data_IF_662844302200
#
_entry.id   IF_662844302200
#
_cell.length_a   1.000
_cell.length_b   1.000
_cell.length_c   1.000
_cell.angle_alpha   90.00
_cell.angle_beta   90.00
_cell.angle_gamma   90.00
#
_symmetry.space_group_name_H-M   'P 1'
#
loop_
_entity.id
_entity.type
_entity.pdbx_description
1 polymer ?
#
# COMPACT_ATOMS: atom_id res chain seq x y z
N UNK A 1 -3.36 26.03 10.11
CA UNK A 1 -2.43 26.65 10.90
C UNK A 1 -1.79 25.97 11.77
N UNK A 2 -2.70 25.73 12.85
CA UNK A 2 -2.35 25.18 14.44
C UNK A 2 -1.82 23.96 13.94
N UNK A 3 -2.19 23.01 13.43
CA UNK A 3 -1.86 21.87 13.62
C UNK A 3 -0.55 21.52 12.85
N UNK A 4 -0.28 22.07 12.00
CA UNK A 4 0.83 22.42 11.37
C UNK A 4 1.96 22.67 12.44
N UNK A 5 2.12 23.85 12.86
CA UNK A 5 2.84 24.42 14.20
C UNK A 5 3.30 23.35 15.10
N UNK A 6 1.93 22.53 15.57
CA UNK A 6 2.34 21.57 16.76
C UNK A 6 3.11 20.40 15.97
N UNK A 7 2.91 19.99 14.92
CA UNK A 7 3.11 18.77 14.06
C UNK A 7 4.93 19.44 13.98
N UNK A 8 5.04 20.55 13.93
CA UNK A 8 6.63 20.77 13.37
C UNK A 8 7.10 20.77 14.81
N UNK A 9 6.58 21.71 15.98
CA UNK A 9 7.28 21.35 17.69
C UNK A 9 7.04 20.11 17.34
N UNK A 10 6.48 19.44 17.44
CA UNK A 10 6.69 17.79 18.17
C UNK A 10 8.12 17.04 17.09
N UNK A 11 7.69 17.50 15.73
CA UNK A 11 9.13 16.98 15.30
C UNK A 11 10.18 17.47 15.53
N UNK A 12 10.52 18.39 16.24
CA UNK A 12 12.17 18.80 16.18
C UNK A 12 12.06 18.65 17.60
N UNK A 13 10.84 18.95 18.52
CA UNK A 13 11.42 18.03 19.73
C UNK A 13 11.73 16.25 19.64
N UNK A 14 11.29 15.99 18.82
CA UNK A 14 11.55 14.30 18.61
C UNK A 14 13.20 14.65 17.79
N UNK A 15 13.44 14.93 16.82
CA UNK A 15 14.25 15.12 16.19
C UNK A 15 15.54 15.57 17.32
N UNK A 16 15.42 16.49 18.24
CA UNK A 16 16.43 16.90 19.34
C UNK A 16 16.56 15.92 20.61
N UNK A 17 15.73 15.41 20.65
CA UNK A 17 15.59 14.18 21.73
C UNK A 17 16.44 12.57 21.34
N UNK A 18 15.90 12.53 20.15
CA UNK A 18 16.63 11.02 19.57
C UNK A 18 17.65 11.81 18.44
N UNK A 19 17.95 12.57 17.85
CA UNK A 19 18.86 12.76 16.69
C UNK A 19 20.42 11.73 17.40
N UNK A 20 20.62 11.36 18.18
CA UNK A 20 21.68 10.80 19.08
C UNK A 20 21.54 9.27 18.94
N UNK A 21 20.30 9.00 18.32
CA UNK A 21 19.80 7.12 18.49
C UNK A 21 21.05 6.61 16.63
N UNK A 22 21.81 5.42 17.56
CA UNK A 22 22.43 5.34 16.75
C UNK A 22 22.55 3.08 16.81
N UNK A 23 22.96 2.70 15.85
CA UNK A 23 22.66 1.30 15.78
C UNK A 23 22.20 0.66 14.17
N UNK A 24 21.63 0.02 14.52
CA UNK A 24 21.20 -0.71 12.94
C UNK A 24 19.83 -0.94 13.20
N UNK A 25 18.89 -0.42 12.31
CA UNK A 25 17.94 -1.37 12.16
C UNK A 25 17.44 -2.12 10.94
N UNK A 26 16.91 -3.51 11.58
CA UNK A 26 16.52 -4.32 10.25
C UNK A 26 15.10 -4.01 9.61
N UNK A 27 14.99 -3.88 8.25
CA UNK A 27 13.36 -3.53 8.22
C UNK A 27 13.51 -4.33 7.09
N UNK A 28 12.15 -5.45 7.02
CA UNK A 28 11.26 -6.30 6.19
C UNK A 28 10.40 -5.22 5.30
N UNK A 29 10.29 -5.84 3.77
CA UNK A 29 9.19 -5.46 2.95
C UNK A 29 9.20 -6.39 2.34
N UNK A 30 7.70 -6.28 2.00
CA UNK A 30 6.97 -6.96 1.21
C UNK A 30 7.74 -6.09 -0.68
N UNK A 31 7.42 -6.83 -2.12
CA UNK A 31 7.65 -6.52 -3.16
C UNK A 31 6.90 -5.40 -3.35
N UNK A 32 5.69 -5.12 -2.67
CA UNK A 32 4.51 -4.35 -3.09
C UNK A 32 4.78 -3.12 -2.42
N UNK A 33 5.18 -3.62 -0.95
CA UNK A 33 5.76 -2.05 -0.05
C UNK A 33 7.18 -1.46 -0.68
N UNK A 34 7.65 -1.64 -0.88
CA UNK A 34 9.05 -1.47 -1.55
C UNK A 34 9.18 -0.20 -2.44
N UNK A 35 8.05 -0.62 -3.72
CA UNK A 35 7.67 0.15 -4.72
C UNK A 35 7.07 1.15 -4.07
N UNK A 36 6.07 1.73 -3.18
CA UNK A 36 5.09 2.50 -2.82
C UNK A 36 5.75 2.58 -1.67
N UNK A 37 5.72 2.66 -0.54
CA UNK A 37 5.44 3.04 0.95
C UNK A 37 6.69 3.07 1.46
N UNK A 38 7.45 2.27 1.11
CA UNK A 38 9.45 2.11 1.49
C UNK A 38 9.88 3.32 1.58
N UNK A 39 9.79 4.12 -0.01
CA UNK A 39 10.92 5.14 0.01
C UNK A 39 10.29 6.12 1.01
N UNK A 40 8.97 6.61 1.25
CA UNK A 40 8.34 7.35 2.43
C UNK A 40 8.90 6.95 3.54
N UNK A 41 9.10 6.06 4.34
CA UNK A 41 9.44 5.30 5.55
C UNK A 41 10.56 5.98 5.70
N UNK A 42 11.50 5.25 4.77
CA UNK A 42 13.14 5.55 4.69
C UNK A 42 13.08 7.03 4.72
N UNK A 43 12.33 7.74 3.86
CA UNK A 43 12.74 9.36 3.82
C UNK A 43 12.86 9.31 5.59
N UNK A 44 11.37 9.18 5.72
CA UNK A 44 10.94 10.23 7.41
C UNK A 44 12.17 9.42 8.39
N UNK A 45 12.61 7.84 8.41
CA UNK A 45 13.40 7.38 9.25
C UNK A 45 14.46 8.49 9.32
N UNK A 46 14.98 7.99 8.37
CA UNK A 46 16.57 8.38 8.46
C UNK A 46 16.78 10.53 8.32
N UNK A 47 15.48 11.44 8.01
CA UNK A 47 15.43 12.79 8.41
C UNK A 47 15.33 12.69 10.05
N UNK A 48 15.02 12.18 10.91
CA UNK A 48 14.43 12.09 12.32
C UNK A 48 15.51 11.22 12.78
N UNK A 49 16.26 10.67 12.21
CA UNK A 49 17.36 9.81 12.87
C UNK A 49 18.79 9.67 12.18
N UNK A 50 19.18 10.28 11.92
CA UNK A 50 20.37 10.23 10.43
C UNK A 50 21.50 9.52 11.24
N UNK A 51 21.92 9.10 11.95
CA UNK A 51 22.81 8.27 12.82
C UNK A 51 22.91 7.05 12.67
N UNK A 52 21.35 6.13 12.17
CA UNK A 52 20.52 5.10 11.99
C UNK A 52 21.51 4.32 11.09
N UNK A 53 22.12 3.13 10.82
CA UNK A 53 21.65 2.55 9.97
C UNK A 53 20.85 1.23 9.87
N UNK A 54 20.29 1.46 8.51
CA UNK A 54 19.40 0.57 7.73
C UNK A 54 19.45 -0.20 7.35
N UNK A 55 18.96 -1.67 7.23
CA UNK A 55 18.98 -2.49 6.57
C UNK A 55 17.74 -3.11 6.00
N UNK A 56 17.61 -3.16 4.77
CA UNK A 56 16.03 -3.69 4.07
C UNK A 56 16.30 -4.29 3.45
N UNK A 57 15.44 -5.30 3.52
CA UNK A 57 15.63 -6.70 3.46
C UNK A 57 14.11 -6.81 2.65
N UNK A 58 14.38 -6.77 1.43
CA UNK A 58 12.76 -7.00 0.37
C UNK A 58 12.43 -8.46 -0.32
N UNK A 59 11.42 -8.82 0.56
CA UNK A 59 10.78 -10.57 0.18
C UNK A 59 9.81 -10.74 -0.69
N UNK A 60 9.51 -11.08 -1.21
CA UNK A 60 8.04 -11.47 -1.50
C UNK A 60 6.87 -11.60 -0.72
N UNK A 61 7.75 -12.39 0.31
CA UNK A 61 6.37 -12.38 1.20
C UNK A 61 7.38 -12.63 2.73
N UNK A 62 7.31 -11.45 3.43
CA UNK A 62 8.12 -11.57 4.31
C UNK A 62 8.29 -12.28 5.42
N UNK A 63 6.83 -12.31 5.73
CA UNK A 63 6.51 -13.33 6.54
C UNK A 63 6.37 -14.94 6.53
N UNK A 64 6.48 -15.55 5.34
CA UNK A 64 6.31 -16.95 4.98
C UNK A 64 7.00 -17.67 5.09
N UNK A 65 8.21 -17.71 5.83
CA UNK A 65 8.69 -18.34 6.48
C UNK A 65 9.00 -18.51 8.26
N UNK A 66 8.15 -19.13 8.63
CA UNK A 66 7.28 -19.52 9.62
C UNK A 66 8.25 -20.08 10.69
N UNK A 67 9.53 -20.12 10.59
CA UNK A 67 10.60 -20.70 11.72
C UNK A 67 12.28 -20.42 11.58
N UNK A 68 12.47 -19.53 10.62
CA UNK A 68 14.06 -19.39 10.84
C UNK A 68 14.13 -18.03 10.47
N UNK A 69 14.04 -17.01 10.49
CA UNK A 69 14.17 -16.06 9.56
C UNK A 69 12.65 -14.74 10.68
N UNK A 70 12.21 -15.26 11.55
CA UNK A 70 11.32 -13.90 12.08
C UNK A 70 12.37 -13.02 12.78
N UNK A 71 13.06 -13.88 13.20
CA UNK A 71 14.25 -13.54 14.46
C UNK A 71 15.62 -12.21 13.83
N UNK A 72 15.47 -12.32 12.37
CA UNK A 72 16.48 -10.93 11.98
C UNK A 72 16.14 -9.83 11.15
N UNK A 73 14.29 -9.59 11.57
CA UNK A 73 13.90 -8.43 11.33
C UNK A 73 13.30 -7.67 12.37
N UNK A 74 13.85 -6.37 12.87
CA UNK A 74 13.23 -5.70 13.51
C UNK A 74 11.48 -5.11 12.96
N UNK A 75 11.67 -4.43 12.37
CA UNK A 75 10.26 -3.78 11.80
C UNK A 75 9.64 -4.29 10.16
N UNK A 76 8.74 -4.79 10.67
CA UNK A 76 8.05 -5.12 8.77
C UNK A 76 7.15 -4.33 8.11
N UNK A 77 7.48 -4.01 6.55
CA UNK A 77 6.39 -3.03 6.10
C UNK A 77 5.51 -4.12 4.74
N UNK A 78 4.35 -4.07 5.06
CA UNK A 78 3.79 -5.18 4.37
C UNK A 78 2.03 -4.67 3.95
N UNK A 79 1.26 -5.68 3.41
CA UNK A 79 0.02 -5.16 2.86
C UNK A 79 -0.77 -6.21 3.69
N UNK A 80 -0.13 -6.94 4.63
CA UNK A 80 -1.13 -7.93 4.84
C UNK A 80 -0.68 -8.10 6.59
N UNK A 81 -2.08 -8.15 7.52
CA UNK A 81 -1.69 -8.31 8.80
C UNK A 81 -0.80 -9.52 9.24
N UNK A 82 0.01 -9.59 10.24
CA UNK A 82 0.24 -10.46 10.77
C UNK A 82 -0.24 -10.96 11.79
N UNK A 83 -0.34 -12.06 12.58
CA UNK A 83 -1.00 -12.06 13.36
C UNK A 83 -0.52 -12.44 15.08
N UNK A 84 0.96 -12.01 15.05
CA UNK A 84 1.80 -11.82 16.48
C UNK A 84 2.63 -10.60 16.03
N UNK A 85 2.47 -9.67 15.07
CA UNK A 85 2.70 -8.28 15.34
C UNK A 85 1.83 -7.73 16.04
N UNK A 86 2.43 -6.25 16.65
CA UNK A 86 1.75 -5.09 17.21
C UNK A 86 1.85 -4.02 15.50
N UNK A 87 1.15 -3.76 15.15
CA UNK A 87 0.79 -2.98 13.61
C UNK A 87 0.16 -1.97 13.63
N UNK A 88 0.74 -0.69 12.86
CA UNK A 88 0.12 0.51 12.70
C UNK A 88 0.03 0.52 11.13
N UNK A 89 -1.37 1.21 10.64
CA UNK A 89 -1.79 1.68 9.24
C UNK A 89 -0.82 2.77 9.01
N UNK A 90 -0.08 2.78 8.18
CA UNK A 90 0.99 4.11 7.64
C UNK A 90 -0.17 4.65 6.94
N UNK A 91 -1.07 3.57 5.91
CA UNK A 91 -1.81 4.52 4.56
C UNK A 91 -2.33 3.12 3.84
N UNK A 92 -3.88 3.45 3.61
CA UNK A 92 -4.72 2.84 3.21
C UNK A 92 -4.41 3.32 1.47
N UNK A 93 -5.08 2.89 0.49
CA UNK A 93 -4.73 3.28 -1.07
C UNK A 93 -5.74 2.16 -1.70
N UNK A 94 -6.57 2.97 -2.52
CA UNK A 94 -7.78 2.78 -3.16
C UNK A 94 -7.34 1.20 -4.20
N UNK A 95 -7.80 0.24 -4.42
CA UNK A 95 -7.08 -0.87 -5.19
C UNK A 95 -8.02 -0.94 -6.96
N UNK A 96 -7.62 -0.54 -7.80
CA UNK A 96 -8.08 -0.73 -9.08
C UNK A 96 -7.80 -1.86 -10.24
N UNK A 97 -8.06 -1.96 -11.35
CA UNK A 97 -7.92 -3.16 -12.46
C UNK A 97 -7.47 -2.61 -13.07
N UNK A 98 -6.16 -3.41 -13.33
CA UNK A 98 -5.20 -3.11 -14.36
C UNK A 98 -5.21 -3.64 -15.86
N UNK A 99 -5.09 -2.55 -16.93
CA UNK A 99 -4.48 -3.36 -18.28
C UNK A 99 -3.85 -2.22 -19.04
N UNK A 100 -3.37 -2.82 -20.12
CA UNK A 100 -2.26 -1.76 -21.25
C UNK A 100 -3.49 -0.92 -21.79
N UNK A 101 -3.09 0.52 -22.37
CA UNK A 101 -3.58 1.30 -22.26
C UNK A 101 -4.46 1.17 -23.79
N UNK A 102 -4.14 0.24 -24.80
CA UNK A 102 -4.40 -0.50 -25.83
C UNK A 102 -5.23 -1.88 -25.53
N UNK A 103 -5.34 -2.33 -24.15
CA UNK A 103 -6.28 -3.75 -23.99
C UNK A 103 -7.34 -3.63 -24.68
N UNK A 104 -8.07 -4.41 -25.07
CA UNK A 104 -9.47 -4.41 -24.89
C UNK A 104 -10.22 -5.56 -24.36
N UNK A 105 -10.76 -5.36 -23.74
CA UNK A 105 -11.46 -6.44 -22.81
C UNK A 105 -13.00 -6.97 -23.63
N UNK A 106 -13.06 -8.47 -24.26
CA UNK A 106 -13.80 -9.03 -25.41
C UNK A 106 -14.78 -9.29 -24.13
N UNK A 107 -16.34 -8.33 -24.85
CA UNK A 107 -17.73 -8.64 -23.81
C UNK A 107 -17.82 -10.13 -24.10
N UNK A 108 -18.13 -11.02 -23.06
CA UNK A 108 -18.83 -12.32 -23.01
C UNK A 108 -17.32 -13.47 -22.95
N UNK A 109 -16.28 -13.03 -23.02
CA UNK A 109 -15.17 -13.98 -23.20
C UNK A 109 -14.98 -14.23 -21.28
N UNK A 110 -14.08 -15.16 -20.95
CA UNK A 110 -13.20 -15.13 -19.80
C UNK A 110 -12.37 -14.10 -19.37
N UNK A 111 -12.39 -13.36 -18.37
CA UNK A 111 -11.07 -12.46 -18.25
C UNK A 111 -9.82 -12.82 -18.09
N UNK A 112 -8.93 -12.77 -19.01
CA UNK A 112 -7.56 -13.13 -19.42
C UNK A 112 -6.74 -12.52 -17.75
N UNK A 113 -6.11 -13.69 -16.71
CA UNK A 113 -5.98 -12.51 -15.80
C UNK A 113 -4.33 -12.79 -15.85
N UNK A 114 -3.75 -11.91 -15.30
CA UNK A 114 -1.79 -11.74 -14.86
C UNK A 114 -1.78 -11.84 -13.76
N UNK A 115 -1.43 -13.16 -13.18
CA UNK A 115 -1.61 -12.81 -11.62
C UNK A 115 0.01 -13.25 -10.87
N UNK A 116 0.32 -12.99 -9.92
CA UNK A 116 1.51 -13.46 -9.41
C UNK A 116 1.18 -15.22 -8.72
N UNK A 117 2.57 -15.53 -9.19
CA UNK A 117 2.07 -17.29 -7.97
C UNK A 117 1.88 -17.24 -6.60
N UNK A 118 1.52 -18.25 -6.33
CA UNK A 118 1.38 -18.63 -4.48
C UNK A 118 2.79 -18.55 -3.78
N UNK A 119 2.34 -18.42 -2.65
CA UNK A 119 1.14 -17.90 -1.84
C UNK A 119 1.00 -15.99 -2.42
N UNK A 120 -0.13 -15.31 -2.60
CA UNK A 120 0.09 -13.97 -3.18
C UNK A 120 -1.43 -13.63 -2.44
N UNK A 121 -1.43 -12.37 -1.49
CA UNK A 121 -3.03 -12.29 -1.23
C UNK A 121 -3.61 -11.06 -2.15
N UNK A 122 -3.22 -10.68 -3.15
CA UNK A 122 -3.54 -9.93 -4.53
C UNK A 122 -4.21 -11.04 -5.52
N UNK A 123 -3.51 -12.29 -5.61
CA UNK A 123 -4.26 -13.04 -6.65
C UNK A 123 -5.68 -13.71 -5.56
N UNK A 124 -5.60 -13.92 -4.74
CA UNK A 124 -6.85 -14.75 -4.02
C UNK A 124 -7.66 -13.45 -3.95
N UNK A 125 -7.25 -12.18 -3.62
CA UNK A 125 -8.44 -10.82 -3.56
C UNK A 125 -9.16 -10.90 -5.32
N UNK A 126 -8.52 -11.03 -6.13
CA UNK A 126 -8.92 -10.80 -7.44
C UNK A 126 -9.55 -12.36 -7.36
N UNK A 127 -9.10 -13.30 -7.66
CA UNK A 127 -10.20 -14.90 -7.97
C UNK A 127 -11.27 -14.47 -6.86
N UNK A 128 -11.57 -13.98 -5.61
CA UNK A 128 -12.30 -13.76 -4.84
C UNK A 128 -13.46 -13.13 -5.13
N UNK A 129 -13.00 -11.76 -6.03
CA UNK A 129 -13.82 -10.72 -6.08
C UNK A 129 -14.75 -11.08 -7.79
N UNK A 130 -13.58 -11.40 -8.15
CA UNK A 130 -14.38 -12.39 -9.81
C UNK A 130 -15.47 -13.33 -9.33
N UNK A 131 -14.94 -14.26 -9.12
CA UNK A 131 -16.08 -15.78 -7.89
C UNK A 131 -17.19 -15.13 -7.72
N UNK A 132 -16.94 -13.89 -6.84
CA UNK A 132 -18.05 -13.66 -5.85
C UNK A 132 -19.11 -12.61 -7.04
N UNK A 133 -18.87 -12.28 -7.91
CA UNK A 133 -19.29 -11.66 -8.89
C UNK A 133 -20.13 -12.32 -10.21
N UNK A 134 -19.55 -13.38 -10.17
CA UNK A 134 -20.39 -14.60 -11.19
C UNK A 134 -19.03 -14.20 -12.79
N UNK A 135 -17.97 -13.45 -12.52
CA UNK A 135 -17.26 -13.00 -13.41
C UNK A 135 -16.69 -13.96 -13.88
N UNK A 136 -17.13 -14.94 -15.85
CA UNK A 136 -15.92 -15.62 -16.42
C UNK A 136 -14.42 -15.31 -15.71
N UNK A 137 -13.38 -16.15 -15.92
CA UNK A 137 -12.05 -15.58 -15.51
C UNK A 137 -11.19 -16.56 -16.37
N UNK A 138 -9.80 -16.56 -16.46
CA UNK A 138 -8.83 -17.69 -16.93
C UNK A 138 -7.73 -16.69 -16.36
N UNK A 139 -6.50 -17.65 -16.20
CA UNK A 139 -5.14 -17.82 -16.16
C UNK A 139 -4.42 -17.39 -17.30
N UNK A 140 -4.09 -15.88 -17.68
CA UNK A 140 -3.38 -16.00 -19.37
C UNK A 140 -1.86 -16.02 -18.91
N UNK A 141 -1.54 -15.36 -17.90
CA UNK A 141 0.01 -15.56 -17.26
C UNK A 141 0.25 -15.93 -15.63
N UNK A 142 1.56 -16.16 -15.06
CA UNK A 142 1.39 -16.39 -13.71
C UNK A 142 3.48 -16.02 -13.89
N UNK A 143 3.60 -14.90 -12.84
CA UNK A 143 4.86 -14.21 -12.83
C UNK A 143 5.01 -14.66 -11.18
N UNK A 144 6.63 -14.78 -10.93
CA UNK A 144 7.51 -15.00 -9.73
C UNK A 144 7.36 -13.20 -8.86
N UNK A 145 7.90 -12.61 -10.02
CA UNK A 145 7.95 -11.01 -9.35
C UNK A 145 7.24 -9.96 -9.70
N UNK A 146 6.70 -8.85 -8.71
CA UNK A 146 5.87 -7.71 -8.89
C UNK A 146 6.13 -7.48 -10.49
N UNK A 147 7.58 -7.16 -11.09
CA UNK A 147 8.07 -6.53 -12.45
C UNK A 147 7.42 -7.20 -13.31
N UNK A 148 7.72 -8.19 -12.71
CA UNK A 148 6.97 -9.47 -14.50
C UNK A 148 5.75 -9.69 -14.25
N UNK A 149 4.75 -8.94 -13.48
CA UNK A 149 3.37 -8.45 -13.42
C UNK A 149 2.88 -7.21 -14.03
N UNK A 150 3.62 -6.64 -13.66
CA UNK A 150 3.49 -5.01 -14.62
C UNK A 150 4.12 -5.14 -16.15
N UNK A 151 4.99 -6.11 -16.10
CA UNK A 151 5.81 -6.35 -17.88
C UNK A 151 4.43 -6.65 -18.47
N UNK A 152 3.85 -8.14 -18.02
CA UNK A 152 3.24 -8.62 -18.75
C UNK A 152 1.26 -7.85 -19.01
N UNK A 153 0.81 -7.23 -17.90
CA UNK A 153 0.56 -6.26 -18.23
C UNK A 153 0.14 -5.55 -19.16
N UNK A 154 1.83 -4.72 -18.98
CA UNK A 154 1.97 -3.39 -20.12
C UNK A 154 1.55 -4.37 -21.60
N UNK A 155 2.59 -5.23 -21.49
CA UNK A 155 2.27 -6.18 -23.20
C UNK A 155 1.27 -6.71 -23.51
N UNK A 156 0.09 -6.64 -22.56
CA UNK A 156 -1.24 -6.16 -22.92
C UNK A 156 -1.70 -8.11 -23.02
N UNK A 157 -0.92 -8.34 -22.09
CA UNK A 157 -1.68 -10.15 -21.86
C UNK A 157 -2.78 -10.31 -20.84
N UNK A 158 -3.41 -9.54 -20.62
CA UNK A 158 -4.59 -9.77 -19.49
C UNK A 158 -4.57 -8.46 -18.47
N UNK A 159 -5.23 -8.95 -17.82
CA UNK A 159 -5.53 -7.90 -16.72
C UNK A 159 -5.11 -8.06 -15.07
N UNK A 160 -4.70 -7.65 -14.39
CA UNK A 160 -4.57 -6.93 -12.56
C UNK A 160 -4.93 -6.50 -11.97
N UNK A 161 -5.09 -6.89 -10.49
CA UNK A 161 -5.95 -5.74 -9.59
C UNK A 161 -4.38 -5.51 -8.29
N UNK A 162 -4.36 -4.07 -8.73
CA UNK A 162 -3.42 -3.44 -7.63
C UNK A 162 -3.86 -1.85 -6.99
N UNK A 163 -3.50 -1.72 -5.95
CA UNK A 163 -3.13 -0.46 -5.48
C UNK A 163 -2.89 0.93 -6.02
N UNK A 164 -3.57 1.62 -6.48
CA UNK A 164 -3.24 3.10 -7.01
C UNK A 164 -1.60 3.68 -7.35
N UNK A 165 -0.91 2.88 -6.89
CA UNK A 165 0.34 3.45 -6.91
C UNK A 165 1.22 2.53 -7.94
N UNK A 166 0.41 1.60 -8.72
CA UNK A 166 0.91 0.36 -9.79
C UNK A 166 0.64 1.43 -10.87
N UNK A 167 -0.46 2.56 -10.80
CA UNK A 167 -0.70 3.37 -12.19
C UNK A 167 0.70 3.82 -12.80
N UNK A 168 0.57 3.53 -14.29
CA UNK A 168 1.70 4.47 -14.94
C UNK A 168 0.98 4.60 -16.46
N UNK A 169 1.32 5.59 -17.21
CA UNK A 169 1.30 6.07 -18.22
C UNK A 169 0.74 5.02 -19.47
N UNK A 170 1.29 4.08 -19.43
CA UNK A 170 1.03 2.49 -20.20
C UNK A 170 0.10 1.82 -19.71
N UNK A 171 -0.93 2.49 -18.63
CA UNK A 171 -1.66 1.31 -18.18
C UNK A 171 -3.16 2.07 -17.92
N UNK A 172 -4.04 2.16 -18.35
CA UNK A 172 -5.43 2.24 -17.77
C UNK A 172 -6.72 1.56 -16.69
N UNK A 173 -7.21 2.13 -16.34
CA UNK A 173 -7.99 1.75 -15.20
C UNK A 173 -9.08 1.03 -15.63
N UNK A 174 -9.63 -0.03 -15.17
CA UNK A 174 -10.72 -0.92 -15.41
C UNK A 174 -11.95 -0.83 -14.36
N UNK A 175 -13.27 -1.10 -14.53
CA UNK A 175 -13.91 -0.49 -13.52
C UNK A 175 -15.39 -1.34 -13.78
N UNK A 176 -16.51 -0.81 -13.00
CA UNK A 176 -17.55 -1.34 -13.51
C UNK A 176 -18.28 -1.10 -14.44
N UNK A 177 -17.83 -0.12 -15.68
CA UNK A 177 -18.58 -0.02 -16.96
C UNK A 177 -18.07 -1.02 -17.99
N UNK A 178 -17.01 -1.32 -17.24
CA UNK A 178 -15.98 -2.46 -17.83
C UNK A 178 -16.90 -3.78 -17.71
N UNK A 179 -17.46 -3.94 -16.61
CA UNK A 179 -18.14 -5.50 -16.06
C UNK A 179 -17.12 -5.94 -14.73
N UNK A 180 -16.39 -5.36 -14.57
CA UNK A 180 -15.19 -5.70 -13.26
C UNK A 180 -16.10 -5.17 -11.73
N UNK A 181 -15.92 -6.03 -10.41
CA UNK A 181 -16.26 -5.83 -9.42
C UNK A 181 -15.34 -4.57 -8.79
N UNK A 182 -16.45 -4.50 -7.65
CA UNK A 182 -14.99 -2.98 -6.82
C UNK A 182 -14.27 -4.14 -6.08
N UNK A 183 -13.20 -3.43 -6.20
CA UNK A 183 -12.57 -4.31 -5.13
C UNK A 183 -12.01 -3.28 -3.62
N UNK A 184 -11.76 -4.15 -2.21
CA UNK A 184 -11.54 -3.50 -1.35
C UNK A 184 -10.12 -2.46 -1.19
N UNK A 185 -10.32 -1.65 -0.50
CA UNK A 185 -8.93 -0.94 -0.04
C UNK A 185 -7.61 -1.81 0.39
N UNK A 186 -6.21 -1.63 -0.39
CA UNK A 186 -5.13 -1.81 0.21
C UNK A 186 -4.88 -1.25 1.81
N UNK A 187 -4.15 -1.85 2.95
CA UNK A 187 -3.61 -1.31 4.22
C UNK A 187 -2.23 -1.71 3.81
N UNK A 188 -1.08 -0.11 3.84
CA UNK A 188 -0.09 -0.28 3.91
C UNK A 188 0.12 -0.34 5.01
N UNK A 189 1.05 -1.26 5.95
CA UNK A 189 1.24 -1.64 7.66
C UNK A 189 2.49 -1.32 7.91
N UNK A 190 2.78 -0.86 9.01
CA UNK A 190 4.55 -1.06 9.96
C UNK A 190 4.28 -2.31 10.80
N UNK A 191 4.76 -3.04 11.18
CA UNK A 191 4.67 -4.07 11.89
C UNK A 191 5.84 -4.47 13.12
N UNK A 192 5.43 -3.61 14.05
CA UNK A 192 6.62 -4.33 14.80
C UNK A 192 6.63 -5.99 15.44
N UNK A 193 7.96 -6.39 15.05
CA UNK A 193 8.79 -7.91 15.64
C UNK A 193 8.62 -7.27 17.02
N UNK A 194 7.65 -8.48 18.00
CA UNK A 194 7.82 -8.21 19.45
C UNK A 194 8.86 -9.32 20.19
N UNK A 195 9.31 -9.88 19.05
CA UNK A 195 9.92 -10.96 19.74
C UNK A 195 11.87 -9.67 19.55
N UNK A 196 11.71 -9.20 18.92
CA UNK A 196 12.99 -8.61 18.07
C UNK A 196 13.57 -7.55 19.56
N UNK A 197 14.59 -7.77 20.07
CA UNK A 197 15.64 -7.18 21.12
C UNK A 197 15.72 -5.69 20.78
N UNK A 198 15.83 -5.41 19.73
CA UNK A 198 16.21 -4.16 19.26
C UNK A 198 15.57 -2.85 19.66
N UNK A 199 15.84 -2.32 20.97
CA UNK A 199 15.00 -0.86 21.76
C UNK A 199 14.59 0.41 20.43
N UNK A 200 15.69 0.10 19.54
CA UNK A 200 15.23 1.51 18.86
C UNK A 200 13.89 0.96 17.20
N UNK A 201 13.81 -0.53 17.35
CA UNK A 201 12.50 -1.05 16.88
C UNK A 201 11.09 0.14 17.52
N UNK A 202 11.45 -0.12 18.84
CA UNK A 202 10.19 -0.03 19.51
C UNK A 202 10.07 1.47 19.49
N UNK A 203 11.14 2.46 19.67
CA UNK A 203 11.31 3.93 19.78
C UNK A 203 10.44 4.65 18.37
N UNK A 204 11.32 3.77 17.72
CA UNK A 204 10.66 4.16 15.88
C UNK A 204 9.02 3.76 15.08
N UNK A 205 9.11 2.60 15.78
CA UNK A 205 7.52 2.19 15.94
C UNK A 205 6.37 3.33 16.46
N UNK A 206 6.37 3.66 18.22
CA UNK A 206 5.93 4.45 18.74
C UNK A 206 6.07 5.54 17.92
N UNK A 207 7.08 6.76 18.03
CA UNK A 207 7.14 7.60 17.31
C UNK A 207 6.38 7.76 15.88
N UNK A 208 6.11 6.76 15.28
CA UNK A 208 5.58 6.44 13.75
C UNK A 208 4.61 6.42 13.94
N UNK A 209 3.88 6.05 15.16
CA UNK A 209 2.06 5.50 15.53
C UNK A 209 1.66 7.02 16.24
N UNK A 210 2.81 8.19 16.76
CA UNK A 210 2.20 9.32 16.87
C UNK A 210 2.13 10.07 15.29
N UNK A 211 2.40 9.88 14.53
CA UNK A 211 2.78 10.38 13.03
C UNK A 211 1.85 10.21 12.41
N UNK A 212 0.07 10.77 12.27
CA UNK A 212 -0.52 10.81 11.72
C UNK A 212 -0.10 11.16 10.30
N UNK A 213 -0.52 10.45 9.20
CA UNK A 213 -0.38 10.21 8.12
C UNK A 213 -1.05 11.95 7.75
N UNK A 214 0.26 12.22 6.89
CA UNK A 214 -0.66 13.61 6.08
C UNK A 214 -1.41 13.18 4.87
N UNK A 215 -1.69 12.22 4.68
CA UNK A 215 -2.52 11.77 3.30
C UNK A 215 -3.93 10.87 3.66
N UNK A 216 -3.97 11.02 4.78
CA UNK A 216 -5.47 10.62 5.19
C UNK A 216 -6.48 11.64 4.98
N UNK A 217 -5.99 13.07 5.02
CA UNK A 217 -6.36 14.21 4.68
C UNK A 217 -7.36 14.95 3.42
N UNK A 218 -6.90 13.68 2.09
CA UNK A 218 -7.84 13.97 0.94
C UNK A 218 -8.62 13.67 0.82
N UNK A 219 -9.63 12.63 1.59
CA UNK A 219 -10.98 11.85 1.29
C UNK A 219 -11.92 12.45 1.82
N UNK A 220 -12.03 13.30 3.18
CA UNK A 220 -13.13 14.23 3.34
C UNK A 220 -14.05 15.48 2.96
N UNK A 221 -13.17 15.80 2.01
CA UNK A 221 -13.78 17.08 1.27
C UNK A 221 -14.70 17.23 0.44
N UNK A 222 -15.47 16.32 -0.09
CA UNK A 222 -16.46 16.37 -0.87
C UNK A 222 -17.75 15.69 -0.32
N UNK A 223 -17.96 15.45 0.59
CA UNK A 223 -19.57 15.35 1.39
C UNK A 223 -19.90 16.61 2.40
N UNK A 224 -20.77 17.35 1.71
CA UNK A 224 -21.31 18.43 2.22
C UNK A 224 -21.19 19.85 1.60
N UNK A 225 -22.53 20.18 0.58
CA UNK A 225 -22.66 21.44 -0.06
C UNK A 225 -23.35 21.19 -0.98
N UNK A 226 -24.53 20.71 -0.94
CA UNK A 226 -25.49 21.13 -1.86
C UNK A 226 -26.71 21.76 -1.36
N UNK A 227 -26.42 22.71 -0.77
CA UNK A 227 -27.81 23.96 -0.82
C UNK A 227 -28.10 24.41 -1.69
N UNK A 228 -29.31 24.27 -2.40
CA UNK A 228 -30.00 24.76 -3.62
C UNK A 228 -30.80 26.07 -2.82
N UNK A 229 -30.03 27.12 -3.22
CA UNK A 229 -30.67 28.59 -2.86
C UNK A 229 -31.93 28.52 -4.83
N UNK A 230 -33.41 28.11 -4.16
CA UNK A 230 -33.73 29.15 -5.50
C UNK A 230 -33.90 30.39 -5.14
N UNK A 231 -33.55 31.07 -6.29
CA UNK A 231 -33.87 32.55 -5.89
C UNK A 231 -35.03 33.11 -6.78
N UNK A 232 -36.24 33.13 -6.36
CA UNK A 232 -37.47 33.31 -7.29
C UNK A 232 -36.93 34.87 -7.50
N UNK A 233 -36.61 35.21 -9.11
CA UNK A 233 -36.88 36.71 -9.23
C UNK A 233 -37.91 37.21 -10.32
N UNK A 234 -39.23 37.37 -9.24
CA UNK A 234 -40.02 38.18 -10.15
C UNK A 234 -39.79 39.27 -10.90
N UNK A 235 -39.93 39.66 -11.64
CA UNK A 235 -39.53 40.79 -12.57
C UNK A 235 -40.55 40.75 -13.82
N UNK A 236 -41.92 41.93 -13.43
CA UNK A 236 -42.70 42.11 -14.48
C UNK A 236 -42.77 43.11 -15.78
#
# INVERSE_FOLDING_TARGET
>A
YARKILRFNDEACTSLLFSNLQGVLTLGASDESADTILPFLLNRISSVYPKLALDVRVKRNPLADDRAQEDDVDLIVTTHRPVHYDCLTLRTSPTHWYCSAEFVLQKGEAIPLVLLDEPSPFRDMIMNALNMADVPWRVAYVASTLSAVKAAVKAGLGITARPVEMMSPDLRVLGKSDGLPGLPETEYLLCLNTQSQNELAQVIFQAMEHYQNPWQYGASATEGGGDSLVVEGDFG
#
